data_IF_828767388243
#
_entry.id   IF_828767388243
#
_cell.length_a   1.000
_cell.length_b   1.000
_cell.length_c   1.000
_cell.angle_alpha   90.00
_cell.angle_beta   90.00
_cell.angle_gamma   90.00
#
_symmetry.space_group_name_H-M   'P 1'
#
loop_
_entity.id
_entity.type
_entity.pdbx_description
1 polymer ?
#
# COMPACT_ATOMS: atom_id res chain seq x y z
N UNK A 1 13.83 -31.11 -4.28
CA UNK A 1 13.99 -30.76 -3.05
C UNK A 1 14.55 -29.33 -2.98
N UNK A 2 15.48 -29.44 -3.30
CA UNK A 2 15.84 -27.51 -3.17
C UNK A 2 15.11 -26.80 -3.20
N UNK A 3 13.75 -26.65 -3.76
CA UNK A 3 12.98 -25.65 -3.84
C UNK A 3 12.45 -25.31 -2.72
N UNK A 4 12.11 -26.64 -1.88
CA UNK A 4 11.17 -26.66 -0.67
C UNK A 4 12.23 -25.63 0.76
N UNK A 5 13.83 -26.02 0.07
CA UNK A 5 14.73 -25.29 1.24
C UNK A 5 14.99 -23.99 0.39
N UNK A 6 15.07 -23.41 -0.19
CA UNK A 6 14.39 -22.11 -0.69
C UNK A 6 13.54 -21.32 -0.47
N UNK A 7 12.32 -21.92 -1.02
CA UNK A 7 10.94 -21.57 -0.47
C UNK A 7 10.85 -21.25 1.36
N UNK A 8 11.13 -21.84 2.01
CA UNK A 8 11.54 -22.12 3.80
C UNK A 8 12.31 -21.01 3.89
N UNK A 9 13.48 -20.61 3.19
CA UNK A 9 14.26 -19.82 3.46
C UNK A 9 13.75 -18.10 3.07
N UNK A 10 13.04 -18.36 1.59
CA UNK A 10 12.68 -16.69 1.33
C UNK A 10 11.42 -16.52 2.64
N UNK A 11 10.71 -17.73 2.99
CA UNK A 11 9.93 -16.85 4.26
C UNK A 11 10.02 -16.34 5.33
N UNK A 12 11.79 -17.00 5.62
CA UNK A 12 11.96 -16.43 7.13
C UNK A 12 12.83 -15.23 6.44
N UNK A 13 13.18 -14.69 5.44
CA UNK A 13 13.47 -13.23 4.96
C UNK A 13 12.29 -12.46 4.82
N UNK A 14 11.10 -12.66 4.25
CA UNK A 14 10.21 -12.19 4.04
C UNK A 14 9.61 -11.91 5.79
N UNK A 15 9.81 -12.85 6.87
CA UNK A 15 9.51 -12.11 7.96
C UNK A 15 10.05 -11.38 8.57
N UNK A 16 11.49 -11.06 8.34
CA UNK A 16 12.26 -10.19 8.36
C UNK A 16 11.80 -8.14 8.11
N UNK A 17 11.29 -8.24 6.90
CA UNK A 17 10.68 -7.55 6.47
C UNK A 17 8.98 -6.83 6.80
N UNK A 18 8.66 -6.72 7.82
CA UNK A 18 7.01 -6.41 8.09
C UNK A 18 6.05 -5.47 7.48
N UNK A 19 6.98 -4.61 6.38
CA UNK A 19 6.15 -3.76 5.64
C UNK A 19 6.56 -3.63 4.17
N UNK A 20 5.81 -3.45 3.05
CA UNK A 20 6.44 -3.49 1.77
C UNK A 20 5.84 -2.02 1.77
N UNK A 21 6.84 -1.38 1.09
CA UNK A 21 6.24 0.16 0.73
C UNK A 21 5.79 -0.38 -1.14
N UNK A 22 4.86 0.37 -1.33
CA UNK A 22 4.07 0.31 -2.62
C UNK A 22 3.50 1.45 -3.28
N UNK A 23 3.49 1.39 -4.39
CA UNK A 23 3.15 3.12 -4.88
C UNK A 23 1.40 3.29 -5.57
N UNK A 24 0.70 3.88 -5.35
CA UNK A 24 -0.50 3.99 -5.83
C UNK A 24 -1.07 5.11 -6.36
N UNK A 25 -2.04 5.19 -6.66
CA UNK A 25 -2.78 6.84 -7.79
C UNK A 25 -4.34 6.74 -7.21
N UNK A 26 -4.87 7.77 -6.30
CA UNK A 26 -6.31 8.12 -5.97
C UNK A 26 -7.06 8.23 -7.55
N UNK A 27 -7.71 6.95 -7.41
CA UNK A 27 -8.84 6.78 -8.20
C UNK A 27 -10.43 7.78 -8.24
N UNK A 28 -10.76 7.18 -6.74
CA UNK A 28 -12.23 8.50 -6.33
C UNK A 28 -11.82 8.98 -4.89
N UNK A 29 -12.36 9.89 -4.60
CA UNK A 29 -12.22 10.14 -3.49
C UNK A 29 -13.78 10.03 -2.28
N UNK A 30 -14.30 9.59 -3.12
CA UNK A 30 -16.21 9.36 -2.13
C UNK A 30 -16.87 8.17 -2.79
N UNK A 31 -16.07 7.16 -3.03
CA UNK A 31 -15.76 6.43 -1.22
C UNK A 31 -13.92 6.45 -2.05
N UNK A 32 -13.10 7.13 -1.08
CA UNK A 32 -11.87 6.73 -1.17
C UNK A 32 -11.74 5.79 -1.83
N UNK A 33 -10.53 5.49 -3.14
CA UNK A 33 -10.35 4.49 -3.26
C UNK A 33 -8.67 4.61 -4.07
N UNK A 34 -7.63 3.70 -3.88
CA UNK A 34 -6.55 3.85 -4.46
C UNK A 34 -6.30 2.71 -5.36
N UNK A 35 -5.55 3.17 -6.56
CA UNK A 35 -5.22 1.77 -7.38
C UNK A 35 -3.78 1.50 -7.18
N UNK A 36 -3.58 0.76 -7.19
CA UNK A 36 -1.81 0.12 -7.00
C UNK A 36 -1.61 -0.75 -8.38
N UNK A 37 -0.67 0.21 -8.76
CA UNK A 37 0.26 -0.57 -9.97
C UNK A 37 -1.34 -0.06 -11.14
N UNK A 38 -1.19 -1.28 -11.64
CA UNK A 38 -1.92 -1.57 -13.18
C UNK A 38 -3.33 -2.28 -12.84
N UNK A 39 -3.55 -3.16 -11.84
CA UNK A 39 -4.57 -4.65 -11.77
C UNK A 39 -4.88 -4.06 -10.18
N UNK A 40 -4.41 -3.74 -9.41
CA UNK A 40 -5.35 -3.79 -8.10
C UNK A 40 -6.02 -2.36 -7.09
N UNK A 41 -6.92 -2.45 -7.49
CA UNK A 41 -7.53 -1.32 -6.84
C UNK A 41 -8.10 -1.39 -5.04
N UNK A 42 -7.77 -0.78 -4.29
CA UNK A 42 -8.19 -0.78 -2.78
C UNK A 42 -9.16 -0.02 -2.58
N UNK A 43 -10.66 -0.63 -2.37
CA UNK A 43 -11.58 0.04 -1.65
C UNK A 43 -11.28 0.92 -0.28
N UNK A 44 -12.01 1.64 0.29
CA UNK A 44 -12.03 2.01 1.34
C UNK A 44 -11.61 1.43 2.54
N UNK A 45 -12.57 0.29 2.65
CA UNK A 45 -12.04 -0.41 3.88
C UNK A 45 -10.66 -1.24 4.33
N UNK A 46 -9.94 -1.16 3.03
CA UNK A 46 -8.36 -1.81 3.12
C UNK A 46 -7.27 -1.14 3.20
N UNK A 47 -7.73 0.63 3.11
CA UNK A 47 -7.01 1.85 3.76
C UNK A 47 -7.02 1.86 4.98
N UNK A 48 -5.88 1.98 5.57
CA UNK A 48 -5.46 3.08 6.74
C UNK A 48 -5.16 4.23 6.80
N UNK A 49 -6.30 5.56 6.42
CA UNK A 49 -6.01 6.80 6.49
C UNK A 49 -5.15 7.25 7.78
N UNK A 50 -4.00 7.93 7.95
CA UNK A 50 -3.83 8.74 8.81
C UNK A 50 -4.61 10.14 9.22
N UNK A 51 -4.84 11.22 10.17
CA UNK A 51 -5.29 12.06 10.15
C UNK A 51 -4.57 13.15 9.67
N UNK A 52 -3.04 13.29 9.92
CA UNK A 52 -2.30 13.79 9.25
C UNK A 52 -2.87 14.09 7.51
N UNK A 53 -3.08 13.02 6.49
CA UNK A 53 -3.69 13.09 5.08
C UNK A 53 -5.52 13.16 5.10
N UNK A 54 -6.11 13.09 6.11
CA UNK A 54 -7.91 13.57 5.90
C UNK A 54 -7.60 14.78 6.08
N UNK A 55 -6.64 15.13 6.43
CA UNK A 55 -7.18 17.18 6.65
C UNK A 55 -6.68 17.56 5.47
N UNK A 56 -5.74 17.18 4.73
CA UNK A 56 -5.33 17.47 3.04
C UNK A 56 -6.02 17.22 2.36
N UNK A 57 -6.24 18.22 1.01
CA UNK A 57 -7.13 18.03 -0.12
C UNK A 57 -6.39 16.86 -1.47
N UNK A 58 -6.90 15.55 -1.32
CA UNK A 58 -6.55 14.82 -2.07
C UNK A 58 -7.18 15.13 -3.79
N UNK A 59 -6.59 15.18 -4.60
CA UNK A 59 -6.91 15.64 -6.14
C UNK A 59 -7.10 13.77 -6.28
N UNK A 60 -8.13 13.32 -7.44
CA UNK A 60 -7.94 11.93 -8.39
C UNK A 60 -6.89 12.25 -9.30
N UNK A 61 -6.11 11.07 -9.11
CA UNK A 61 -4.50 11.19 -9.82
C UNK A 61 -3.38 11.46 -9.13
N UNK A 62 -3.66 11.44 -7.53
CA UNK A 62 -2.58 11.87 -6.99
C UNK A 62 -1.65 10.54 -6.64
N UNK A 63 -0.54 10.68 -6.43
CA UNK A 63 0.41 9.51 -6.23
C UNK A 63 0.67 9.70 -4.90
N UNK A 64 -0.05 8.36 -4.24
CA UNK A 64 0.27 7.96 -3.25
C UNK A 64 1.12 6.78 -2.99
N UNK A 65 2.10 7.09 -1.08
CA UNK A 65 3.12 6.19 -1.05
C UNK A 65 2.08 5.15 -0.04
N UNK A 66 1.91 4.05 -0.16
CA UNK A 66 1.15 2.91 0.56
C UNK A 66 2.73 2.23 1.23
N UNK A 67 2.01 1.72 2.47
CA UNK A 67 2.76 0.92 3.09
C UNK A 67 1.75 -0.65 3.36
N UNK A 68 2.33 -1.43 2.59
CA UNK A 68 1.19 -3.09 2.92
C UNK A 68 1.96 -3.83 4.51
N UNK A 69 1.10 -4.17 5.44
CA UNK A 69 1.51 -4.57 6.14
C UNK A 69 1.79 -5.89 6.22
N UNK A 70 2.34 -6.99 6.87
CA UNK A 70 2.02 -8.54 6.43
C UNK A 70 1.36 -8.68 7.47
N UNK A 71 0.42 -10.04 7.43
CA UNK A 71 -0.78 -11.00 7.60
C UNK A 71 -1.86 -9.97 7.66
N UNK A 72 -2.41 -9.02 6.78
CA UNK A 72 -3.45 -8.47 6.37
C UNK A 72 -3.81 -7.80 4.88
N UNK A 73 -4.56 -7.55 4.72
CA UNK A 73 -4.92 -6.80 3.75
C UNK A 73 -5.13 -5.06 4.02
N UNK A 74 -4.29 -5.04 4.93
CA UNK A 74 -4.14 -3.56 5.29
C UNK A 74 -3.00 -2.45 4.48
N UNK A 75 -3.98 -1.70 4.16
CA UNK A 75 -2.70 -1.07 3.38
C UNK A 75 -3.19 1.02 4.47
N UNK A 76 -1.61 1.30 4.94
CA UNK A 76 -1.26 2.23 5.86
C UNK A 76 -0.77 3.42 4.46
N UNK A 77 -1.47 4.64 4.58
CA UNK A 77 -1.14 5.64 3.26
C UNK A 77 0.27 6.65 4.79
N UNK A 78 0.84 6.72 3.94
CA UNK A 78 2.30 6.78 4.30
C UNK A 78 1.92 9.12 3.92
N UNK A 79 2.13 9.59 2.35
CA UNK A 79 1.95 10.69 2.33
C UNK A 79 1.91 10.39 0.66
N UNK A 80 1.34 11.76 0.16
CA UNK A 80 1.41 12.18 -1.19
C UNK A 80 2.85 12.30 -1.45
N UNK A 81 3.10 11.53 -3.18
CA UNK A 81 4.27 12.29 -3.76
C UNK A 81 4.27 13.48 -4.52
N UNK A 82 5.04 14.62 -4.21
CA UNK A 82 5.34 15.29 -4.82
C UNK A 82 6.37 15.84 -5.84
N UNK A 83 6.36 15.62 -6.98
CA UNK A 83 7.41 15.95 -8.10
C UNK A 83 8.37 17.32 -7.76
N UNK A 84 9.29 17.38 -7.77
CA UNK A 84 10.02 18.83 -7.68
C UNK A 84 9.70 19.34 -8.81
#
# INVERSE_FOLDING_TARGET
MLDVIKKAGIGAVEAGQPVQVQFGQVVSLQPLAVRLDQRLTLPSGALVVPESLAARVLAVGDSLILLRMQGGQSYVVLDRMVTP
#
